data_IF_516273410176
#
_entry.id   IF_516273410176
#
_cell.length_a   1.000
_cell.length_b   1.000
_cell.length_c   1.000
_cell.angle_alpha   90.00
_cell.angle_beta   90.00
_cell.angle_gamma   90.00
#
_symmetry.space_group_name_H-M   'P 1'
#
loop_
_entity.id
_entity.type
_entity.pdbx_description
1 polymer ?
#
# COMPACT_ATOMS: atom_id res chain seq x y z
N UNK A 1 6.86 -0.76 -12.36
CA UNK A 1 5.97 -1.80 -12.72
C UNK A 1 4.88 -1.56 -11.51
N UNK A 2 3.44 -1.90 -12.42
CA UNK A 2 2.01 -1.63 -11.84
C UNK A 2 2.22 -2.71 -11.05
N UNK A 3 1.48 -2.14 -10.10
CA UNK A 3 1.45 -3.66 -8.52
C UNK A 3 -0.68 -4.16 -9.12
N UNK A 4 -0.59 -5.77 -8.90
CA UNK A 4 -2.07 -5.98 -9.02
C UNK A 4 -2.74 -5.86 -7.97
N UNK A 5 -4.68 -6.06 -7.52
CA UNK A 5 -4.76 -6.17 -6.59
C UNK A 5 -5.50 -7.78 -6.51
N UNK A 6 -5.19 -8.68 -5.47
CA UNK A 6 -5.53 -9.60 -5.10
C UNK A 6 -6.65 -9.97 -3.92
N UNK A 7 -7.11 -10.99 -4.28
CA UNK A 7 -8.40 -11.31 -3.49
C UNK A 7 -8.19 -11.43 -1.65
N UNK A 8 -6.94 -11.76 -1.39
CA UNK A 8 -6.74 -11.71 0.11
C UNK A 8 -5.75 -10.60 0.50
N UNK A 9 -5.52 -10.67 1.58
CA UNK A 9 -4.59 -9.78 1.80
C UNK A 9 -3.05 -9.94 2.20
N UNK A 10 -1.82 -9.01 1.71
CA UNK A 10 -0.95 -8.55 1.82
C UNK A 10 -0.18 -9.05 3.17
N UNK A 11 -0.16 -10.40 4.06
CA UNK A 11 0.15 -10.17 5.00
C UNK A 11 1.20 -9.63 5.89
N UNK A 12 0.82 -9.06 6.87
CA UNK A 12 2.82 -7.85 7.25
C UNK A 12 1.97 -6.70 6.68
N UNK A 13 1.16 -6.31 5.94
CA UNK A 13 1.11 -4.87 5.17
C UNK A 13 -0.40 -4.00 5.41
N UNK A 14 -0.07 -3.48 6.77
CA UNK A 14 -1.22 -2.30 7.27
C UNK A 14 -2.07 -1.17 6.02
N UNK A 15 -2.45 -1.11 5.30
CA UNK A 15 -3.26 0.23 4.70
C UNK A 15 -4.40 0.89 5.39
N UNK A 16 -3.95 1.70 6.21
CA UNK A 16 -5.11 2.31 6.86
C UNK A 16 -5.61 3.51 5.73
N UNK A 17 -5.58 4.01 4.51
CA UNK A 17 -5.86 5.12 3.78
C UNK A 17 -6.96 4.14 2.80
N UNK A 18 -8.36 4.08 3.80
CA UNK A 18 -9.07 4.16 3.12
C UNK A 18 -9.96 4.01 1.45
N UNK A 19 -8.98 5.36 0.92
CA UNK A 19 -9.24 5.62 -0.83
C UNK A 19 -8.16 5.00 -1.68
N UNK A 20 -7.25 4.35 -1.57
CA UNK A 20 -6.75 3.30 -1.62
C UNK A 20 -7.74 2.17 -2.72
N UNK A 21 -7.34 2.25 -3.84
CA UNK A 21 -7.59 1.07 -4.66
C UNK A 21 -7.20 -0.38 -3.97
N UNK A 22 -5.87 -0.39 -3.24
CA UNK A 22 -5.76 -1.71 -2.85
C UNK A 22 -6.12 -2.09 -1.50
N UNK A 23 -7.09 -0.68 -0.64
CA UNK A 23 -7.49 -1.35 0.65
C UNK A 23 -8.26 -2.09 0.31
N UNK A 24 -8.03 -3.24 1.56
CA UNK A 24 -9.33 -4.33 2.07
C UNK A 24 -9.63 -4.17 3.28
N UNK A 25 -10.72 -4.54 4.08
CA UNK A 25 -11.51 -4.10 5.02
C UNK A 25 -10.64 -5.32 6.13
N UNK A 26 -10.60 -4.54 7.45
CA UNK A 26 -9.57 -4.42 8.69
C UNK A 26 -7.97 -4.07 8.31
N UNK A 27 -7.84 -2.73 8.09
CA UNK A 27 -6.82 -1.91 7.08
C UNK A 27 -5.71 -2.88 6.90
N UNK A 28 -6.41 -3.75 5.71
CA UNK A 28 -5.51 -4.78 5.01
C UNK A 28 -5.02 -3.95 3.70
N UNK A 29 -3.92 -4.57 3.54
CA UNK A 29 -3.26 -3.73 1.90
C UNK A 29 -3.58 -5.61 0.82
N UNK A 30 -4.19 -5.34 0.21
CA UNK A 30 -4.14 -6.15 -1.19
C UNK A 30 -3.36 -6.05 -2.55
N UNK A 31 -2.38 -5.40 -2.25
CA UNK A 31 -1.76 -4.85 -3.65
C UNK A 31 -0.72 -6.34 -3.38
N UNK A 32 -0.49 -7.32 -4.72
CA UNK A 32 0.73 -8.35 -4.88
C UNK A 32 2.05 -7.82 -3.85
N UNK A 33 2.45 -7.03 -4.39
CA UNK A 33 3.68 -6.32 -4.17
C UNK A 33 3.87 -4.36 -3.50
N UNK A 34 4.40 -3.61 -2.07
CA UNK A 34 4.29 -2.65 -2.34
C UNK A 34 5.94 -1.93 -3.08
N UNK A 35 5.61 -0.98 -3.38
CA UNK A 35 6.88 0.06 -3.40
C UNK A 35 6.80 0.65 -1.99
N UNK A 36 7.97 1.18 -1.38
CA UNK A 36 8.17 2.68 -0.06
C UNK A 36 9.09 3.52 -0.73
N UNK A 37 8.73 4.70 -1.00
CA UNK A 37 9.82 5.59 -0.80
C UNK A 37 9.55 6.51 -0.12
N UNK A 38 10.57 7.38 0.24
CA UNK A 38 11.77 7.92 -1.08
C UNK A 38 12.86 6.70 -0.16
N UNK A 39 14.03 6.42 -1.55
CA UNK A 39 15.23 5.19 -1.19
C UNK A 39 16.00 5.77 0.15
N UNK A 40 16.06 7.03 0.10
CA UNK A 40 17.12 7.64 1.69
C UNK A 40 16.14 8.46 2.82
N UNK A 41 14.74 7.93 2.95
CA UNK A 41 13.93 8.31 3.75
C UNK A 41 15.06 8.25 5.57
N UNK A 42 15.17 9.38 5.94
CA UNK A 42 15.54 9.46 7.33
C UNK A 42 14.88 9.26 8.41
N UNK A 43 13.83 9.46 8.43
CA UNK A 43 12.59 9.15 9.20
C UNK A 43 11.31 8.72 8.80
N UNK A 44 10.44 7.80 9.73
CA UNK A 44 9.06 7.26 9.24
C UNK A 44 8.27 7.77 8.35
N UNK A 45 8.44 9.40 8.96
CA UNK A 45 6.64 10.35 8.13
C UNK A 45 7.35 10.38 6.51
N UNK A 46 8.44 9.93 6.67
CA UNK A 46 9.30 10.17 5.36
C UNK A 46 8.38 9.25 4.18
N UNK A 47 8.52 8.23 4.63
CA UNK A 47 8.20 6.92 3.69
C UNK A 47 6.93 6.66 3.29
N UNK A 48 6.47 6.74 2.07
CA UNK A 48 5.03 6.76 1.74
C UNK A 48 5.04 5.69 0.43
N UNK A 49 3.73 4.58 0.49
CA UNK A 49 3.57 3.60 -0.46
C UNK A 49 3.23 4.62 -1.60
N UNK A 50 4.61 4.57 -2.47
CA UNK A 50 4.35 4.79 -4.15
C UNK A 50 3.13 4.08 -4.97
N UNK A 51 2.89 2.64 -4.32
CA UNK A 51 1.51 1.77 -4.68
C UNK A 51 0.75 2.04 -4.58
N UNK A 52 0.39 3.60 -3.53
CA UNK A 52 -0.97 4.23 -3.70
C UNK A 52 -1.27 4.21 -5.57
N UNK A 53 -3.11 3.93 -5.22
CA UNK A 53 -4.07 4.75 -6.27
C UNK A 53 -4.99 4.91 -5.92
N UNK A 54 -5.51 6.11 -6.27
CA UNK A 54 -7.04 6.13 -6.03
C UNK A 54 -7.91 4.89 -6.19
N UNK A 55 -8.80 4.72 -5.44
CA UNK A 55 -9.98 4.57 -5.77
C UNK A 55 -10.87 5.08 -6.70
N UNK A 56 -11.50 4.52 -7.75
CA UNK A 56 -12.26 5.37 -8.57
C UNK A 56 -13.82 5.09 -8.22
#
# INVERSE_FOLDING_TARGET
MKASKMNHPNDGIKCVVNSCYFYMSGDHCSAERIEVQPRNASSIEQTDCATFAPKS
#
